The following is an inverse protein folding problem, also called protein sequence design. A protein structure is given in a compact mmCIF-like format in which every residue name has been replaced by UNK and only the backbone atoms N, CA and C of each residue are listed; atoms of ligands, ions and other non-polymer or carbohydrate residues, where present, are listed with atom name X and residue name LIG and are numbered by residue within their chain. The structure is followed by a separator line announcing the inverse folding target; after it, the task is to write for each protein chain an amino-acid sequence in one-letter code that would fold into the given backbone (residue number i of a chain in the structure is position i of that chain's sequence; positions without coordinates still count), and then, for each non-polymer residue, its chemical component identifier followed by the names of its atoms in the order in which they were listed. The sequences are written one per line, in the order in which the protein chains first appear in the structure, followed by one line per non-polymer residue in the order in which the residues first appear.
data_IF_485689340815
#
_entry.id   IF_485689340815
#
_cell.length_a   1.000
_cell.length_b   1.000
_cell.length_c   1.000
_cell.angle_alpha   90.00
_cell.angle_beta   90.00
_cell.angle_gamma   90.00
#
_symmetry.space_group_name_H-M   'P 1'
#
loop_
_entity.id
_entity.type
_entity.pdbx_description
1 polymer ?
#
# COMPACT_ATOMS: atom_id res chain seq x y z
N UNK A 1 23.07 -6.02 -3.34
CA UNK A 1 21.71 -5.37 -3.40
C UNK A 1 21.22 -5.13 -1.88
N UNK A 2 20.44 -4.74 -0.84
CA UNK A 2 19.42 -5.03 0.72
C UNK A 2 18.62 -5.68 -0.15
N UNK A 3 18.05 -7.06 0.45
CA UNK A 3 16.95 -7.73 0.27
C UNK A 3 15.40 -7.35 0.17
N UNK A 4 14.81 -7.22 -0.41
CA UNK A 4 13.01 -7.19 0.10
C UNK A 4 12.92 -7.86 0.93
N UNK A 5 12.88 -7.44 2.34
CA UNK A 5 12.39 -8.35 3.67
C UNK A 5 10.65 -8.55 3.15
N UNK A 6 10.32 -7.97 3.30
CA UNK A 6 8.70 -7.91 2.45
C UNK A 6 8.38 -8.95 1.77
N UNK A 7 8.72 -9.12 0.55
CA UNK A 7 8.92 -9.91 -0.68
C UNK A 7 9.35 -11.23 -0.13
N UNK A 8 10.52 -11.63 0.91
CA UNK A 8 10.85 -12.48 1.39
C UNK A 8 9.88 -13.15 2.22
N UNK A 9 9.70 -11.91 2.99
CA UNK A 9 8.25 -12.62 4.00
C UNK A 9 6.83 -13.14 3.53
N UNK A 10 6.36 -12.74 2.45
CA UNK A 10 5.19 -12.86 1.35
C UNK A 10 5.56 -14.46 0.95
N UNK A 11 7.11 -15.04 0.37
CA UNK A 11 7.39 -16.17 -0.50
C UNK A 11 7.48 -16.99 0.68
N UNK A 12 7.69 -16.76 2.22
CA UNK A 12 7.34 -18.03 2.90
C UNK A 12 6.40 -18.12 3.45
N UNK A 13 5.43 -17.86 2.92
CA UNK A 13 4.24 -17.82 3.70
C UNK A 13 3.80 -16.71 4.64
N UNK A 14 4.25 -15.59 5.34
CA UNK A 14 3.93 -14.76 6.40
C UNK A 14 3.67 -13.69 5.74
N UNK A 15 2.07 -13.39 6.37
CA UNK A 15 1.40 -11.92 5.72
C UNK A 15 2.67 -10.83 6.45
N UNK A 16 1.86 -9.81 5.32
CA UNK A 16 2.98 -8.72 5.50
C UNK A 16 1.76 -7.67 6.42
N UNK A 17 2.38 -6.89 7.43
CA UNK A 17 1.57 -5.35 8.08
C UNK A 17 2.17 -4.47 7.65
N UNK A 18 1.20 -3.72 6.84
CA UNK A 18 1.67 -2.66 6.17
C UNK A 18 1.21 -0.90 6.46
N UNK A 19 2.01 -0.36 6.72
CA UNK A 19 1.48 1.21 7.29
C UNK A 19 1.61 1.99 6.47
N UNK A 20 0.32 3.30 6.40
CA UNK A 20 0.14 4.11 5.13
C UNK A 20 0.41 5.63 5.91
N UNK A 21 1.21 6.07 4.82
CA UNK A 21 2.07 7.79 5.39
C UNK A 21 1.14 8.86 3.87
N UNK A 22 0.44 9.28 4.50
CA UNK A 22 -0.53 10.52 3.51
C UNK A 22 0.04 11.77 4.08
N UNK A 23 0.92 12.14 5.29
CA UNK A 23 1.12 13.55 6.04
C UNK A 23 2.35 13.60 5.31
N UNK A 24 3.00 14.89 4.51
CA UNK A 24 4.05 15.07 4.03
C UNK A 24 4.45 15.71 4.87
N UNK A 25 5.31 14.70 6.16
CA UNK A 25 6.35 14.98 7.46
C UNK A 25 7.15 13.82 7.50
N UNK A 26 8.46 13.76 7.48
CA UNK A 26 9.57 13.03 8.34
C UNK A 26 9.46 12.79 9.45
N UNK A 27 8.88 13.69 10.21
CA UNK A 27 8.12 13.61 11.70
C UNK A 27 7.29 12.90 11.83
N UNK A 28 5.70 12.53 10.97
CA UNK A 28 4.61 11.42 10.77
C UNK A 28 5.74 10.27 10.54
N UNK A 29 6.63 10.41 8.98
CA UNK A 29 6.98 9.18 8.74
C UNK A 29 8.42 8.18 9.76
N UNK A 30 8.46 9.09 10.41
CA UNK A 30 9.75 8.86 11.54
C UNK A 30 8.59 8.22 12.59
N UNK A 31 8.05 8.65 12.87
CA UNK A 31 6.90 7.97 14.08
C UNK A 31 6.58 6.77 14.09
N UNK A 32 5.78 6.75 12.83
CA UNK A 32 5.08 5.31 12.15
C UNK A 32 6.42 4.49 11.48
N UNK A 33 7.42 4.60 11.58
CA UNK A 33 8.38 3.67 11.15
C UNK A 33 9.34 2.70 12.55
N UNK A 34 8.98 3.62 14.11
CA UNK A 34 9.48 2.78 15.38
C UNK A 34 8.18 2.50 15.38
N UNK A 35 6.74 2.15 14.57
CA UNK A 35 5.81 1.24 15.30
C UNK A 35 5.48 -0.61 15.02
N UNK A 36 7.00 -0.94 14.40
CA UNK A 36 6.56 -2.06 14.72
C UNK A 36 6.26 -3.24 13.03
N UNK A 37 5.64 -1.80 12.24
CA UNK A 37 5.53 -2.44 10.76
C UNK A 37 6.12 -2.94 10.17
N UNK A 38 5.60 -3.76 9.04
CA UNK A 38 7.11 -4.51 8.50
C UNK A 38 7.32 -3.81 6.94
N UNK A 39 6.22 -2.95 6.41
CA UNK A 39 6.50 -2.03 5.29
C UNK A 39 5.85 -0.49 6.04
N UNK A 40 5.98 0.39 5.11
CA UNK A 40 4.86 2.15 5.41
C UNK A 40 5.50 2.29 3.74
N UNK A 41 4.33 2.03 3.50
CA UNK A 41 3.66 3.17 1.57
C UNK A 41 3.42 4.66 1.99
N UNK A 42 4.73 5.05 1.18
CA UNK A 42 3.96 6.94 1.33
C UNK A 42 3.23 6.96 -0.09
N UNK A 43 2.12 7.92 0.55
CA UNK A 43 1.09 7.82 -0.58
C UNK A 43 0.70 9.07 -1.15
N UNK A 44 1.39 8.86 -2.96
CA UNK A 44 1.67 10.22 -3.46
C UNK A 44 0.00 10.29 -4.30
N UNK A 45 -0.70 9.64 -4.13
CA UNK A 45 -2.00 10.13 -5.07
C UNK A 45 -2.88 10.20 -4.39
N UNK A 46 -3.72 10.18 -3.23
CA UNK A 46 -4.54 10.72 -2.22
C UNK A 46 -3.54 11.28 -0.92
N UNK A 47 -2.60 11.18 -0.46
CA UNK A 47 -1.93 11.40 0.62
C UNK A 47 -1.44 13.44 0.20
N UNK A 48 -1.34 13.80 1.15
CA UNK A 48 -0.87 15.46 0.54
C UNK A 48 0.55 15.22 0.27
N UNK A 49 0.93 14.47 -0.39
CA UNK A 49 2.58 14.16 -0.69
C UNK A 49 2.98 14.12 -2.10
N UNK A 50 3.66 15.07 -2.12
CA UNK A 50 4.45 15.21 -3.43
C UNK A 50 6.01 14.70 -3.36
N UNK A 51 6.96 14.81 -4.76
CA UNK A 51 8.04 14.35 -4.73
C UNK A 51 9.12 14.74 -3.94
N UNK A 52 8.81 16.22 -3.48
CA UNK A 52 9.76 16.84 -2.32
C UNK A 52 9.77 16.32 -1.58
N UNK A 53 8.47 15.95 -0.67
CA UNK A 53 8.10 15.25 0.51
C UNK A 53 8.60 13.84 0.76
N UNK A 54 8.19 13.37 -0.70
CA UNK A 54 8.50 11.62 -0.77
C UNK A 54 9.78 11.07 -0.34
N UNK A 55 10.75 12.28 -0.98
CA UNK A 55 11.96 12.00 -1.03
C UNK A 55 12.69 11.79 0.31
N UNK A 56 12.42 12.91 0.97
CA UNK A 56 12.75 12.97 3.11
C UNK A 56 12.01 11.67 3.69
N UNK A 57 10.87 11.34 3.48
CA UNK A 57 10.49 10.35 4.03
C UNK A 57 11.11 9.35 4.15
N UNK A 58 11.36 9.08 2.47
CA UNK A 58 11.60 7.54 2.13
C UNK A 58 13.42 7.81 3.15
N UNK A 59 13.79 8.48 2.80
CA UNK A 59 15.14 8.84 3.71
C UNK A 59 14.52 8.27 4.89
N UNK A 60 13.95 9.25 5.68
CA UNK A 60 13.58 8.65 7.57
C UNK A 60 13.01 7.12 7.24
N UNK A 61 12.33 6.74 6.52
CA UNK A 61 11.73 5.61 6.98
C UNK A 61 13.31 4.10 6.59
N UNK A 62 13.88 4.60 5.91
CA UNK A 62 15.18 3.53 5.48
C UNK A 62 16.33 3.88 6.59
N UNK A 63 15.93 4.43 7.41
CA UNK A 63 16.61 4.54 9.29
C UNK A 63 16.43 3.47 9.56
N UNK A 64 15.31 2.58 9.31
CA UNK A 64 14.84 1.41 10.36
C UNK A 64 15.15 0.00 9.45
N UNK A 65 14.44 -0.78 10.16
CA UNK A 65 14.65 -2.18 9.24
C UNK A 65 12.65 -1.96 8.32
N UNK A 66 12.31 -1.00 8.49
CA UNK A 66 10.94 -0.60 8.08
C UNK A 66 10.72 -1.02 6.23
N UNK A 67 10.54 -1.61 5.34
CA UNK A 67 10.49 -1.40 4.15
C UNK A 67 10.00 -0.51 3.23
N UNK A 68 10.29 0.91 2.67
CA UNK A 68 9.54 1.94 1.96
C UNK A 68 9.27 1.39 0.77
N UNK A 69 8.12 1.91 0.36
CA UNK A 69 7.21 1.79 -0.30
C UNK A 69 6.18 2.64 -0.61
N UNK A 70 5.82 3.27 -2.03
CA UNK A 70 5.16 4.63 -2.60
C UNK A 70 3.67 3.48 -3.14
N UNK A 71 2.97 4.54 -3.22
CA UNK A 71 1.61 4.80 -3.96
C UNK A 71 2.18 5.71 -5.43
N UNK A 72 2.10 5.82 -6.18
CA UNK A 72 1.99 6.48 -7.44
C UNK A 72 0.81 7.06 -7.48
N UNK A 73 1.15 8.48 -8.03
CA UNK A 73 -0.67 8.83 -8.39
C UNK A 73 -1.03 8.45 -9.63
N UNK A 74 -0.37 7.31 -10.85
CA UNK A 74 -1.05 7.36 -11.75
C UNK A 74 0.21 6.53 -12.28
N UNK A 75 -0.22 5.54 -13.28
CA UNK A 75 0.44 4.42 -14.30
C UNK A 75 1.41 5.15 -15.05
N UNK A 76 2.43 6.22 -14.68
CA UNK A 76 3.17 7.38 -15.13
C UNK A 76 4.48 6.69 -14.97
N UNK A 77 5.42 6.60 -16.25
CA UNK A 77 6.63 5.84 -15.98
C UNK A 77 7.96 6.91 -15.02
N UNK A 78 7.73 8.35 -15.55
CA UNK A 78 8.57 9.05 -15.28
C UNK A 78 8.53 9.21 -13.48
N UNK A 79 7.48 9.18 -13.12
CA UNK A 79 6.98 9.11 -11.53
C UNK A 79 7.15 7.87 -10.87
N UNK A 80 7.30 6.60 -11.38
CA UNK A 80 7.81 5.54 -11.18
C UNK A 80 9.21 5.29 -10.74
N UNK A 81 9.83 5.88 -12.24
CA UNK A 81 11.22 5.67 -12.32
C UNK A 81 11.90 6.76 -10.90
N UNK A 82 11.46 7.64 -11.00
CA UNK A 82 11.89 8.64 -9.73
C UNK A 82 11.68 8.57 -8.45
N UNK A 83 10.56 7.62 -7.61
CA UNK A 83 10.87 7.38 -6.36
C UNK A 83 11.54 6.16 -6.10
N UNK A 84 11.52 5.34 -7.09
CA UNK A 84 11.97 4.19 -7.24
C UNK A 84 13.67 4.70 -7.33
N UNK A 85 14.24 5.21 -7.96
CA UNK A 85 15.62 6.30 -7.89
C UNK A 85 15.88 7.04 -6.13
N UNK A 86 14.37 7.38 -6.00
CA UNK A 86 14.61 7.67 -4.18
C UNK A 86 14.83 7.10 -3.21
N UNK A 87 14.76 5.46 -3.66
CA UNK A 87 15.72 4.53 -2.46
C UNK A 87 14.11 3.42 -2.48
N UNK A 88 12.82 3.75 -3.07
CA UNK A 88 11.60 3.01 -3.09
C UNK A 88 12.04 1.46 -3.13
N UNK A 89 11.23 0.54 -2.24
CA UNK A 89 11.17 -0.91 -2.92
C UNK A 89 9.97 -1.67 -3.11
N UNK A 90 9.18 -0.70 -2.79
CA UNK A 90 8.14 -1.17 -3.97
C UNK A 90 7.03 -0.24 -4.27
N UNK A 91 6.12 -0.58 -5.64
CA UNK A 91 5.51 0.46 -6.33
C UNK A 91 3.95 -0.01 -5.76
N UNK A 92 3.30 0.13 -5.69
CA UNK A 92 0.99 0.59 -5.20
C UNK A 92 1.24 1.49 -6.53
N UNK A 93 0.70 0.91 -7.86
CA UNK A 93 0.33 1.27 -9.05
C UNK A 93 -1.19 1.42 -9.03
N UNK A 94 -1.53 2.12 -9.20
CA UNK A 94 -3.57 2.22 -9.03
C UNK A 94 -3.75 2.27 -10.59
N UNK A 95 -4.96 2.05 -10.50
CA UNK A 95 -6.05 1.91 -11.69
C UNK A 95 -5.58 1.17 -13.25
N UNK A 96 -4.71 0.13 -12.94
CA UNK A 96 -4.29 -0.97 -13.46
C UNK A 96 -5.56 -1.80 -14.31
N UNK A 97 -6.26 -1.54 -15.55
CA UNK A 97 -7.07 -2.07 -15.83
C UNK A 97 -7.23 -3.08 -17.17
N UNK A 98 -6.23 -3.56 -17.57
CA UNK A 98 -5.75 -4.40 -18.65
C UNK A 98 -4.34 -4.40 -18.73
N UNK A 99 -4.20 -5.63 -19.54
CA UNK A 99 -2.71 -6.26 -19.70
C UNK A 99 -1.55 -5.09 -19.96
N UNK A 100 -1.98 -4.43 -20.97
CA UNK A 100 -0.71 -3.41 -21.54
C UNK A 100 -0.73 -2.51 -20.72
N UNK A 101 -1.30 -1.81 -19.31
CA UNK A 101 -1.36 -1.02 -18.26
C UNK A 101 -0.25 -1.96 -17.40
N UNK A 102 -0.27 -3.56 -17.06
CA UNK A 102 0.34 -3.90 -16.46
C UNK A 102 1.70 -3.66 -16.83
N UNK A 103 1.77 -4.03 -18.40
CA UNK A 103 3.09 -4.32 -18.96
C UNK A 103 3.61 -3.00 -18.82
N UNK A 104 2.96 -2.28 -19.64
CA UNK A 104 3.84 -0.78 -19.25
C UNK A 104 4.20 -0.11 -17.87
N UNK A 105 3.28 -0.89 -16.25
CA UNK A 105 3.68 -0.55 -15.19
C UNK A 105 5.04 -1.41 -14.63
N UNK A 106 5.08 -2.38 -15.16
CA UNK A 106 6.25 -3.57 -15.00
C UNK A 106 7.51 -2.87 -15.09
N UNK A 107 7.39 -2.74 -16.79
CA UNK A 107 8.65 -2.16 -17.71
C UNK A 107 9.25 -1.06 -17.42
N UNK A 108 8.40 0.09 -16.56
CA UNK A 108 8.63 1.43 -15.91
C UNK A 108 9.40 1.27 -14.60
N UNK A 109 8.99 -0.29 -13.89
CA UNK A 109 9.82 -1.01 -12.98
C UNK A 109 11.19 -1.21 -12.98
N UNK A 110 11.44 -1.45 -14.00
CA UNK A 110 12.74 -2.80 -14.70
C UNK A 110 13.63 -2.13 -15.41
N UNK A 111 14.86 -2.27 -15.39
CA UNK A 111 15.69 -2.18 -16.04
C UNK A 111 16.17 -2.68 -17.73
N UNK A 112 16.45 -2.49 -18.68
CA UNK A 112 16.40 -3.24 -19.66
C UNK A 112 17.52 -4.76 -19.19
N UNK A 113 17.33 -5.79 -19.90
CA UNK A 113 16.10 -5.77 -20.76
C UNK A 113 14.96 -6.34 -20.57
N UNK A 114 14.24 -6.42 -19.78
CA UNK A 114 13.45 -7.25 -19.09
C UNK A 114 12.20 -5.76 -19.17
N UNK A 115 12.70 -4.27 -18.89
CA UNK A 115 11.56 -3.00 -18.63
C UNK A 115 12.56 -1.71 -19.96
N UNK A 116 11.96 -0.98 -19.50
CA UNK A 116 12.80 0.58 -19.88
C UNK A 116 13.40 1.14 -18.94
N UNK A 117 13.23 1.34 -17.75
CA UNK A 117 13.49 2.28 -16.85
C UNK A 117 15.02 2.69 -17.18
N UNK A 118 15.13 4.19 -16.93
CA UNK A 118 16.42 4.93 -17.09
C UNK A 118 17.36 4.43 -16.05
N UNK A 119 18.47 4.24 -15.90
CA UNK A 119 19.42 3.91 -14.96
C UNK A 119 20.09 5.41 -14.82
N UNK A 120 19.88 5.77 -13.22
CA UNK A 120 20.46 6.83 -12.61
C UNK A 120 20.00 6.88 -11.08
N UNK A 121 20.08 5.68 -10.21
CA UNK A 121 19.84 5.04 -8.53
C UNK A 121 20.22 5.89 -8.29
N UNK A 122 20.50 7.42 -8.13
CA UNK A 122 21.36 7.83 -7.07
C UNK A 122 21.35 7.43 -5.48
N UNK A 123 19.83 7.25 -4.72
CA UNK A 123 19.66 7.41 -3.49
C UNK A 123 19.27 5.30 -3.50
N UNK A 124 19.00 5.24 -4.60
CA UNK A 124 18.99 3.48 -4.90
C UNK A 124 19.94 2.58 -4.63
N UNK A 125 21.26 3.20 -5.06
CA UNK A 125 23.08 2.43 -4.76
C UNK A 125 22.88 2.81 -3.69
N UNK A 126 22.79 4.08 -2.65
CA UNK A 126 22.94 4.91 -1.66
C UNK A 126 22.24 3.69 -0.29
N UNK A 127 21.10 2.99 -0.35
CA UNK A 127 20.35 2.02 0.40
C UNK A 127 20.42 1.21 -0.28
N UNK A 128 20.31 1.22 -1.41
CA UNK A 128 20.14 -0.54 -1.86
C UNK A 128 21.58 -1.21 -1.63
N UNK A 129 22.64 -0.77 -2.14
CA UNK A 129 23.86 -0.86 -2.06
C UNK A 129 24.66 -1.34 -3.43
N UNK A 130 25.72 -1.39 -4.02
CA UNK A 130 26.65 -1.16 -5.27
C UNK A 130 26.23 -1.53 -6.12
N UNK A 131 25.30 -3.07 -6.36
CA UNK A 131 25.23 -3.95 -6.76
C UNK A 131 23.69 -4.12 -7.28
N UNK A 132 23.11 -2.68 -6.80
CA UNK A 132 21.48 -2.08 -7.05
C UNK A 132 20.79 -2.61 -8.74
N UNK A 133 21.68 -2.19 -9.58
CA UNK A 133 21.25 -2.58 -10.95
C UNK A 133 21.16 -4.19 -11.40
N UNK A 134 22.18 -5.09 -10.72
CA UNK A 134 21.98 -6.70 -10.93
C UNK A 134 21.00 -7.34 -10.87
N UNK A 135 20.19 -6.64 -9.57
CA UNK A 135 19.21 -7.42 -8.52
C UNK A 135 17.71 -6.61 -8.53
N UNK A 136 17.89 -5.20 -8.72
CA UNK A 136 16.81 -4.07 -8.78
C UNK A 136 15.41 -4.71 -9.18
N UNK A 137 15.54 -5.33 -10.44
CA UNK A 137 14.13 -6.11 -11.42
C UNK A 137 13.84 -7.26 -10.55
N UNK A 138 14.61 -7.81 -9.40
CA UNK A 138 13.95 -9.06 -8.50
C UNK A 138 13.52 -8.66 -7.38
N UNK A 139 14.16 -7.16 -6.48
CA UNK A 139 14.01 -7.34 -5.64
C UNK A 139 12.91 -6.06 -5.17
N UNK A 140 12.74 -5.39 -6.68
CA UNK A 140 11.20 -3.91 -6.35
C UNK A 140 10.24 -5.38 -6.51
N UNK A 141 9.14 -4.49 -5.48
CA UNK A 141 7.82 -5.03 -5.70
C UNK A 141 7.05 -3.99 -5.78
N UNK A 142 6.35 -5.10 -7.63
CA UNK A 142 5.47 -4.48 -8.49
C UNK A 142 4.15 -4.98 -8.20
N UNK A 143 3.21 -4.04 -7.12
CA UNK A 143 1.66 -4.15 -6.63
C UNK A 143 0.99 -3.24 -7.59
N UNK A 144 0.02 -4.12 -8.59
CA UNK A 144 -0.74 -3.64 -9.23
C UNK A 144 -2.66 -3.40 -8.86
N UNK A 145 -3.16 -1.79 -8.64
CA UNK A 145 -4.09 -2.13 -8.39
C UNK A 145 -4.89 -2.71 -8.92
N UNK A 146 -6.03 -3.53 -8.22
CA UNK A 146 -7.47 -3.92 -8.75
C UNK A 146 -8.46 -3.04 -8.31
N UNK A 147 -9.06 -2.52 -9.16
CA UNK A 147 -10.07 -0.85 -8.20
C UNK A 147 -11.15 -0.53 -9.45
N UNK A 148 -11.27 -1.07 -10.84
CA UNK A 148 -11.91 -0.42 -12.01
C UNK A 148 -13.16 -1.90 -12.27
N UNK A 149 -13.98 -1.09 -12.58
CA UNK A 149 -14.78 -2.34 -13.46
C UNK A 149 -14.31 -3.05 -14.81
N UNK A 150 -13.13 -2.70 -15.70
CA UNK A 150 -12.38 -3.45 -16.46
C UNK A 150 -11.28 -4.06 -15.89
N UNK A 151 -10.55 -3.73 -14.77
CA UNK A 151 -9.61 -4.41 -14.34
C UNK A 151 -10.24 -5.95 -13.69
N UNK A 152 -11.72 -6.05 -13.23
CA UNK A 152 -12.44 -7.29 -12.86
C UNK A 152 -12.91 -7.74 -14.07
N UNK A 153 -13.19 -7.17 -15.30
CA UNK A 153 -13.32 -8.26 -16.71
C UNK A 153 -11.71 -8.83 -17.09
N UNK A 154 -10.58 -8.47 -16.64
CA UNK A 154 -9.08 -8.89 -17.18
C UNK A 154 -8.43 -9.32 -16.05
N UNK A 155 -8.77 -9.75 -15.16
CA UNK A 155 -8.12 -10.08 -13.72
C UNK A 155 -6.96 -11.57 -14.86
N UNK A 156 -7.18 -12.53 -14.78
CA UNK A 156 -6.10 -13.35 -15.53
C UNK A 156 -5.02 -12.41 -16.18
N UNK A 157 -5.47 -11.53 -16.90
CA UNK A 157 -4.67 -11.25 -18.13
C UNK A 157 -3.83 -9.87 -17.34
N UNK A 158 -4.21 -9.22 -16.27
CA UNK A 158 -3.17 -8.49 -15.50
C UNK A 158 -2.30 -9.29 -14.87
N UNK A 159 -2.83 -10.19 -13.94
CA UNK A 159 -2.26 -11.05 -12.94
C UNK A 159 -1.50 -11.95 -13.67
N UNK A 160 -1.30 -12.35 -14.76
CA UNK A 160 -0.33 -13.65 -15.61
C UNK A 160 0.81 -12.65 -16.28
N UNK A 161 0.51 -11.36 -16.19
CA UNK A 161 1.75 -10.24 -16.79
C UNK A 161 2.77 -10.78 -16.42
N UNK A 162 3.97 -10.44 -17.01
CA UNK A 162 5.44 -11.18 -16.85
C UNK A 162 6.23 -10.27 -15.89
N UNK A 163 6.35 -10.22 -14.54
CA UNK A 163 6.93 -9.28 -13.93
C UNK A 163 5.61 -8.52 -12.58
N UNK A 164 4.93 -8.74 -12.65
CA UNK A 164 3.75 -8.62 -11.82
C UNK A 164 4.03 -9.40 -10.47
N UNK A 165 4.49 -8.79 -9.47
CA UNK A 165 4.61 -9.30 -8.11
C UNK A 165 3.17 -10.04 -7.69
N UNK A 166 2.24 -8.82 -7.40
CA UNK A 166 0.75 -9.28 -7.18
C UNK A 166 0.23 -7.87 -7.31
N UNK A 167 -1.44 -8.55 -7.14
CA UNK A 167 -2.14 -7.10 -7.06
C UNK A 167 -2.41 -6.39 -5.75
N UNK A 168 -2.82 -5.60 -5.39
CA UNK A 168 -3.43 -4.58 -4.10
C UNK A 168 -4.92 -4.67 -4.69
N UNK A 169 -5.77 -4.26 -3.64
CA UNK A 169 -6.93 -3.98 -3.80
C UNK A 169 -7.59 -2.94 -3.22
N UNK A 170 -8.23 -1.56 -3.98
CA UNK A 170 -8.75 -0.73 -3.14
C UNK A 170 -9.92 -0.70 -2.94
N UNK A 171 -10.94 -1.19 -1.98
CA UNK A 171 -12.17 -1.56 -1.54
C UNK A 171 -13.00 -0.46 -2.18
N UNK A 172 -12.87 0.74 -1.70
CA UNK A 172 -13.20 2.31 -1.24
C UNK A 172 -13.57 2.33 -3.58
N UNK A 173 -12.72 2.26 -4.25
CA UNK A 173 -12.83 2.59 -5.51
C UNK A 173 -13.13 1.48 -6.45
N UNK A 174 -12.92 0.28 -5.84
CA UNK A 174 -13.62 -0.96 -6.41
C UNK A 174 -15.26 -0.81 -5.91
N UNK A 175 -15.79 -0.71 -4.85
CA UNK A 175 -17.24 -0.45 -4.86
C UNK A 175 -17.87 0.53 -6.00
N UNK A 176 -17.21 1.37 -5.68
CA UNK A 176 -17.70 2.54 -6.69
C UNK A 176 -17.68 1.78 -7.97
N UNK A 177 -17.03 1.42 -8.34
CA UNK A 177 -16.95 0.51 -9.70
C UNK A 177 -18.07 -0.58 -10.28
N UNK A 178 -18.32 -0.56 -8.85
CA UNK A 178 -19.34 -1.81 -9.76
C UNK A 178 -21.14 -1.16 -8.83
N UNK A 179 -21.34 0.00 -8.35
CA UNK A 179 -22.49 0.98 -7.74
C UNK A 179 -22.75 0.67 -6.97
N UNK A 180 -21.56 0.47 -5.45
CA UNK A 180 -21.62 0.72 -4.43
C UNK A 180 -21.18 1.56 -3.97
N UNK A 181 -21.65 1.89 -2.21
CA UNK A 181 -21.12 3.27 -1.56
C UNK A 181 -19.46 2.62 -1.40
N UNK A 182 -18.79 3.65 -1.26
CA UNK A 182 -17.19 3.89 -1.01
C UNK A 182 -17.09 3.54 0.79
N UNK A 183 -16.00 2.11 0.90
CA UNK A 183 -15.63 1.63 2.46
C UNK A 183 -14.77 0.98 1.84
N UNK A 184 -13.98 0.60 2.98
CA UNK A 184 -12.63 -0.33 3.51
C UNK A 184 -13.51 -1.62 3.51
N UNK A 185 -13.74 -1.59 4.84
CA UNK A 185 -14.70 -2.65 5.27
C UNK A 185 -15.56 -2.93 5.07
N UNK A 186 -15.63 -3.92 3.93
CA UNK A 186 -17.01 -5.04 3.18
C UNK A 186 -17.50 -5.55 3.71
N UNK A 187 -19.00 -5.59 4.50
CA UNK A 187 -19.67 -6.62 4.64
C UNK A 187 -19.73 -7.68 3.65
N UNK A 188 -19.97 -8.91 4.28
CA UNK A 188 -20.02 -10.31 3.87
C UNK A 188 -21.10 -10.34 2.47
N UNK A 189 -22.18 -9.35 2.78
CA UNK A 189 -23.80 -9.44 2.42
C UNK A 189 -23.39 -8.57 0.59
N UNK A 190 -21.98 -7.55 0.29
CA UNK A 190 -21.90 -6.89 -0.03
C UNK A 190 -21.53 -7.58 -1.53
N UNK A 191 -21.63 -7.12 -2.88
CA UNK A 191 -21.08 -7.35 -4.02
C UNK A 191 -19.65 -7.25 -3.83
N UNK A 192 -19.16 -5.97 -3.76
CA UNK A 192 -17.60 -5.77 -3.11
C UNK A 192 -16.76 -6.25 -2.20
N UNK A 193 -17.66 -7.38 -1.68
CA UNK A 193 -17.12 -8.08 -0.90
C UNK A 193 -16.71 -9.75 -1.49
N UNK A 194 -18.14 -9.97 -2.02
CA UNK A 194 -17.59 -11.26 -3.10
C UNK A 194 -16.58 -10.74 -4.09
N UNK A 195 -16.22 -9.44 -4.97
CA UNK A 195 -15.28 -9.65 -5.76
C UNK A 195 -14.30 -9.38 -4.96
N UNK A 196 -14.07 -8.86 -3.84
CA UNK A 196 -12.45 -9.03 -2.89
C UNK A 196 -11.67 -10.72 -3.05
N UNK A 197 -13.01 -11.45 -2.28
CA UNK A 197 -12.73 -12.82 -2.92
C UNK A 197 -12.28 -13.18 -4.04
N UNK A 198 -13.00 -12.93 -5.08
CA UNK A 198 -13.05 -13.47 -6.15
C UNK A 198 -11.32 -12.92 -7.18
N UNK A 199 -11.13 -11.78 -6.39
CA UNK A 199 -9.64 -11.28 -6.93
C UNK A 199 -8.65 -12.07 -6.25
N UNK A 200 -8.88 -12.71 -4.77
CA UNK A 200 -8.16 -13.50 -3.82
C UNK A 200 -7.95 -14.66 -5.06
N UNK A 201 -8.98 -15.04 -5.33
CA UNK A 201 -8.93 -16.49 -5.73
C UNK A 201 -8.09 -16.38 -6.95
N UNK A 202 -8.42 -15.33 -7.89
CA UNK A 202 -7.28 -15.27 -9.11
C UNK A 202 -6.56 -15.07 -8.99
N UNK A 203 -5.59 -14.24 -7.95
CA UNK A 203 -4.37 -13.78 -7.36
C UNK A 203 -3.40 -15.42 -6.95
N UNK A 204 -4.00 -16.55 -6.05
CA UNK A 204 -3.72 -17.83 -6.16
C UNK A 204 -3.57 -18.11 -6.81
N UNK A 205 -4.17 -18.60 -8.04
CA UNK A 205 -4.47 -19.48 -9.36
C UNK A 205 -3.16 -19.04 -10.14
N UNK A 206 -3.02 -17.69 -10.06
CA UNK A 206 -1.58 -17.20 -11.06
C UNK A 206 -0.54 -16.72 -10.20
N UNK A 207 -0.58 -17.67 -8.84
CA UNK A 207 0.95 -17.68 -7.99
C UNK A 207 1.06 -16.16 -7.75
N UNK A 208 0.66 -15.22 -7.63
CA UNK A 208 1.16 -13.76 -7.22
C UNK A 208 0.44 -13.37 -5.59
N UNK A 209 0.86 -12.48 -5.19
CA UNK A 209 0.71 -12.08 -3.94
C UNK A 209 -0.58 -11.34 -3.66
N UNK A 210 -1.24 -11.04 -3.11
CA UNK A 210 -2.52 -10.16 -2.75
C UNK A 210 -2.66 -9.55 -1.37
N UNK A 211 -2.71 -7.98 -1.83
CA UNK A 211 -2.79 -7.55 -0.89
C UNK A 211 -4.14 -6.58 -0.84
N UNK A 212 -4.20 -5.94 0.35
CA UNK A 212 -6.07 -5.55 0.58
C UNK A 212 -5.57 -4.10 1.65
N UNK A 213 -6.52 -3.31 1.07
CA UNK A 213 -6.23 -1.66 2.22
C UNK A 213 -7.83 -2.25 3.17
N UNK A 214 -7.51 -1.74 3.92
CA UNK A 214 -8.71 -2.27 4.97
C UNK A 214 -8.89 -0.83 6.71
N UNK A 215 -9.95 -0.49 7.30
CA UNK A 215 -10.59 0.09 7.80
C UNK A 215 -9.66 -0.27 9.11
N UNK A 216 -10.25 -1.44 9.04
CA UNK A 216 -10.10 -2.13 11.05
C UNK A 216 -9.03 -2.88 11.03
N UNK A 217 -8.63 -3.22 12.45
CA UNK A 217 -7.35 -4.31 12.48
C UNK A 217 -8.00 -5.65 12.17
N UNK A 218 -9.33 -5.95 12.87
CA UNK A 218 -10.46 -7.10 13.07
C UNK A 218 -10.57 -7.44 11.72
N UNK A 219 -10.74 -6.19 10.61
CA UNK A 219 -11.06 -6.19 9.03
C UNK A 219 -9.70 -6.99 8.81
N UNK A 220 -8.43 -6.62 8.80
CA UNK A 220 -7.45 -7.30 8.39
C UNK A 220 -6.97 -8.15 8.85
N UNK A 221 -7.24 -8.30 10.01
CA UNK A 221 -7.19 -10.41 10.50
C UNK A 221 -7.77 -11.06 9.80
N UNK A 222 -9.37 -10.75 9.64
CA UNK A 222 -10.33 -11.75 8.73
C UNK A 222 -9.59 -11.99 7.33
N UNK A 223 -8.85 -10.86 7.09
CA UNK A 223 -8.29 -10.80 5.46
C UNK A 223 -7.02 -11.80 5.53
N UNK A 224 -6.30 -11.56 6.49
CA UNK A 224 -5.48 -12.42 6.32
C UNK A 224 -5.51 -14.11 6.68
N UNK A 225 -6.65 -13.79 7.76
CA UNK A 225 -7.34 -15.15 7.79
C UNK A 225 -7.78 -15.86 6.44
N UNK A 226 -8.12 -15.37 5.36
CA UNK A 226 -8.82 -15.54 4.46
C UNK A 226 -7.60 -15.93 3.07
N UNK A 227 -6.35 -15.72 3.61
CA UNK A 227 -5.09 -15.76 2.84
C UNK A 227 -4.21 -14.60 1.87
N UNK A 228 -4.63 -13.05 2.43
CA UNK A 228 -4.22 -12.17 2.04
C UNK A 228 -2.79 -12.19 2.67
N UNK A 229 -1.70 -11.56 1.69
CA UNK A 229 -0.22 -11.84 1.84
C UNK A 229 0.03 -10.67 2.45
N UNK A 230 -0.56 -9.49 1.77
CA UNK A 230 -0.32 -7.96 2.72
C UNK A 230 -1.39 -7.12 2.80
N UNK A 231 -1.51 -6.89 4.19
CA UNK A 231 -2.85 -6.00 4.47
C UNK A 231 -2.08 -4.73 4.84
N UNK A 232 -2.99 -3.61 4.62
CA UNK A 232 -2.68 -2.08 5.18
C UNK A 232 -3.91 -1.72 5.89
N UNK A 233 -3.32 -1.65 6.90
CA UNK A 233 -4.56 -1.12 7.91
C UNK A 233 -4.14 0.83 8.56
N UNK A 234 -4.97 1.31 8.81
CA UNK A 234 -5.27 2.96 8.40
C UNK A 234 -3.89 3.61 8.06
N UNK A 235 -3.92 5.19 7.97
CA UNK A 235 -2.71 5.75 7.59
C UNK A 235 -2.66 6.47 9.20
N UNK A 236 -1.66 7.14 9.37
CA UNK A 236 -1.04 8.12 9.94
C UNK A 236 -1.95 9.29 10.12
N UNK A 237 -2.40 9.90 9.01
CA UNK A 237 -3.51 11.12 9.14
C UNK A 237 -4.87 10.81 10.19
N UNK A 238 -4.95 9.25 9.95
CA UNK A 238 -6.08 8.44 10.46
C UNK A 238 -5.81 8.13 11.90
N UNK A 239 -4.88 7.40 12.19
CA UNK A 239 -4.65 7.29 13.36
C UNK A 239 -4.14 8.77 14.22
N UNK A 240 -3.84 9.98 13.86
CA UNK A 240 -3.63 11.30 15.04
C UNK A 240 -5.02 11.88 14.93
N UNK A 241 -6.20 11.73 13.96
CA UNK A 241 -7.47 12.41 14.17
C UNK A 241 -8.15 11.52 14.87
N UNK A 242 -8.05 9.85 14.75
CA UNK A 242 -8.49 9.02 16.13
C UNK A 242 -8.00 9.10 17.14
N UNK A 243 -6.30 10.00 17.96
CA UNK A 243 -6.46 9.74 18.82
C UNK A 243 -6.48 11.36 19.68
N UNK A 244 -6.55 11.96 18.79
CA UNK A 244 -6.91 13.44 19.00
C UNK A 244 -8.41 13.42 19.49
N UNK A 245 -9.44 12.92 18.83
CA UNK A 245 -10.69 12.78 18.99
C UNK A 245 -11.01 11.85 20.32
N UNK A 246 -10.39 10.90 20.69
CA UNK A 246 -10.62 9.87 21.70
C UNK A 246 -10.15 11.03 22.71
N UNK A 247 -9.13 11.88 22.89
CA UNK A 247 -8.43 12.85 23.79
C UNK A 247 -9.78 13.31 24.51
N UNK A 248 -9.97 14.14 23.34
CA UNK A 248 -11.35 15.67 23.44
C UNK A 248 -12.14 14.51 23.82
N UNK A 249 -12.94 14.02 23.72
CA UNK A 249 -13.69 12.81 23.85
C UNK A 249 -14.66 12.67 25.56
N UNK A 250 -12.95 12.04 26.25
CA UNK A 250 -12.40 11.74 27.24
C UNK A 250 -13.03 12.91 27.81
N UNK A 251 -12.27 14.08 27.78
CA UNK A 251 -12.43 14.99 28.84
C UNK A 251 -13.53 15.40 28.89
N UNK A 252 -14.52 16.08 27.55
CA UNK A 252 -15.82 16.50 27.47
C UNK A 252 -16.93 15.29 28.16
N UNK A 253 -16.83 13.85 28.19
CA UNK A 253 -17.86 13.37 29.00
C UNK A 253 -17.09 13.69 30.59
N UNK A 254 -16.50 14.66 31.01
CA UNK A 254 -15.97 14.95 32.36
C UNK A 254 -17.31 16.05 32.77
N UNK A 255 -17.80 16.68 31.67
CA UNK A 255 -18.24 17.92 31.85
C UNK A 255 -20.11 18.22 31.68
N UNK A 256 -20.48 16.54 30.70
CA UNK A 256 -21.45 16.36 30.32
C UNK A 256 -21.98 15.11 31.23
N UNK A 257 -21.40 14.96 32.25
CA UNK A 257 -22.14 13.86 33.32
C UNK A 257 -22.57 14.76 34.13
N UNK A 258 -24.38 14.30 34.38
CA UNK A 258 -24.98 15.46 35.61
C UNK A 258 -24.21 14.70 36.87
N UNK A 259 -23.64 16.07 37.23
CA UNK A 259 -23.67 16.56 38.50
C UNK A 259 -24.16 15.18 39.66
N UNK A 260 -23.55 14.72 40.77
CA UNK A 260 -24.23 13.88 41.85
C UNK A 260 -25.24 15.08 42.48
N UNK A 261 -25.03 16.40 42.17
CA UNK A 261 -25.74 17.86 42.77
C UNK A 261 -27.45 17.56 42.56
N UNK A 262 -27.20 16.83 40.65
CA UNK A 262 -28.71 17.52 39.91
C UNK A 262 -29.65 16.06 40.30
N UNK A 263 -29.06 15.00 40.94
CA UNK A 263 -29.85 14.14 41.44
C UNK A 263 -30.83 13.92 42.64
N UNK A 264 -30.74 15.56 43.23
CA UNK A 264 -31.36 15.30 44.69
C UNK A 264 -32.24 16.65 44.51
N UNK A 265 -33.25 16.75 43.48
CA UNK A 265 -34.57 17.71 43.06
C UNK A 265 -35.82 16.90 42.58
#
# INVERSE_FOLDING_TARGET
MRKNKIKQMMKEGKPVINGWCAIPSTASAEAMAHQGWDSLTVDMQHGLVDYSNALPMMQTISTTDVTPLARVNWNEPGQIMKILDAGCYGIVCPMVSNKKEAENFVQACMYPPDGYRSFGPIRGLIYGGADYADHANEEILKLAMIETKESLENLDEIMSTPGVDGIYIGPADLSLAIGEKPGFDRAETTKAYSEILRILEHAKKNNIFAGIHNGTTEYATKMIKKGFDFVTIASDLRALSAGAKATVDKICLLYTSPSPRDSCA
#
